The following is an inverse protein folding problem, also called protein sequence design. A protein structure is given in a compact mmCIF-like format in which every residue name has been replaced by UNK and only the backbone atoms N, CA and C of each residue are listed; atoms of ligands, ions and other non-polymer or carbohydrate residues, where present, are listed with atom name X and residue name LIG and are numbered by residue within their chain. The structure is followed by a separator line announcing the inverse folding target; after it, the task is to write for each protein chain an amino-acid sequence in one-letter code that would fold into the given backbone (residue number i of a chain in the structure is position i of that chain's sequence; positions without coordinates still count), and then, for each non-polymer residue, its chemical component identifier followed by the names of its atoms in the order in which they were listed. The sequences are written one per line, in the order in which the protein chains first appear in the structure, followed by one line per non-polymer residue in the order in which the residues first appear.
data_IF_843599220170
#
_entry.id   IF_843599220170
#
_cell.length_a   1.000
_cell.length_b   1.000
_cell.length_c   1.000
_cell.angle_alpha   90.00
_cell.angle_beta   90.00
_cell.angle_gamma   90.00
#
_symmetry.space_group_name_H-M   'P 1'
#
loop_
_entity.id
_entity.type
_entity.pdbx_description
1 polymer ?
#
# COMPACT_ATOMS: atom_id res chain seq x y z
N UNK A 1 -15.83 -32.77 -49.09
CA UNK A 1 -16.53 -32.38 -47.94
C UNK A 1 -15.70 -31.72 -46.54
N UNK A 2 -15.47 -30.46 -46.61
CA UNK A 2 -15.02 -29.99 -45.53
C UNK A 2 -15.97 -29.45 -44.07
N UNK A 3 -16.20 -30.45 -43.39
CA UNK A 3 -16.67 -29.82 -41.84
C UNK A 3 -16.29 -28.94 -41.36
N UNK A 4 -17.04 -27.77 -41.57
CA UNK A 4 -16.68 -26.76 -40.46
C UNK A 4 -17.19 -26.46 -39.40
N UNK A 5 -16.45 -27.28 -38.43
CA UNK A 5 -16.58 -27.42 -36.76
C UNK A 5 -16.99 -25.72 -36.61
N UNK A 6 -17.88 -25.32 -36.43
CA UNK A 6 -17.98 -23.89 -35.63
C UNK A 6 -18.17 -24.56 -33.91
N UNK A 7 -16.85 -24.48 -33.15
CA UNK A 7 -17.00 -24.56 -32.31
C UNK A 7 -17.85 -23.11 -31.59
N UNK A 8 -18.96 -23.35 -30.98
CA UNK A 8 -19.76 -21.82 -30.51
C UNK A 8 -19.11 -21.57 -29.10
N UNK A 9 -17.38 -20.19 -29.39
CA UNK A 9 -17.33 -20.15 -28.14
C UNK A 9 -18.24 -19.22 -27.55
N UNK A 10 -18.57 -19.83 -26.39
CA UNK A 10 -19.79 -19.48 -25.88
C UNK A 10 -18.90 -18.18 -25.09
N UNK A 11 -18.88 -16.87 -25.51
CA UNK A 11 -18.01 -15.87 -25.02
C UNK A 11 -19.02 -15.57 -24.41
N UNK A 12 -19.33 -15.55 -22.99
CA UNK A 12 -19.68 -15.53 -22.00
C UNK A 12 -19.00 -13.78 -21.50
N UNK A 13 -19.36 -12.78 -21.54
CA UNK A 13 -19.05 -11.60 -21.74
C UNK A 13 -19.38 -11.32 -20.22
N UNK A 14 -18.33 -11.97 -19.46
CA UNK A 14 -18.29 -11.84 -17.59
C UNK A 14 -17.25 -10.87 -17.42
N UNK A 15 -17.35 -10.19 -17.09
CA UNK A 15 -16.97 -9.63 -15.43
C UNK A 15 -16.58 -7.58 -16.00
N UNK A 16 -17.92 -6.89 -15.88
CA UNK A 16 -17.35 -5.32 -15.32
C UNK A 16 -16.98 -5.84 -14.33
N UNK A 17 -15.39 -5.93 -13.82
CA UNK A 17 -15.24 -5.42 -12.28
C UNK A 17 -15.85 -4.65 -11.97
N UNK A 18 -16.55 -4.74 -10.16
CA UNK A 18 -16.49 -3.34 -9.85
C UNK A 18 -15.67 -2.08 -9.79
N UNK A 19 -15.98 -1.24 -9.82
CA UNK A 19 -14.77 -0.07 -10.24
C UNK A 19 -14.15 -0.19 -9.09
N UNK A 20 -12.58 -0.67 -8.70
CA UNK A 20 -11.83 -0.60 -7.75
C UNK A 20 -10.93 0.68 -7.61
N UNK A 21 -11.15 1.30 -6.88
CA UNK A 21 -10.73 2.40 -5.99
C UNK A 21 -9.32 2.67 -5.46
N UNK A 22 -8.29 2.90 -5.99
CA UNK A 22 -6.89 3.01 -5.91
C UNK A 22 -6.55 3.14 -3.90
N UNK A 23 -5.78 2.48 -3.26
CA UNK A 23 -5.92 2.84 -1.98
C UNK A 23 -5.07 4.11 -2.00
N UNK A 24 -5.89 5.10 -1.13
CA UNK A 24 -4.85 6.78 -0.76
C UNK A 24 -3.05 6.17 -0.46
N UNK A 25 -2.44 7.53 -1.04
CA UNK A 25 -1.10 8.17 -0.66
C UNK A 25 -1.30 8.49 0.81
N UNK A 26 -0.77 7.97 2.20
CA UNK A 26 -0.85 8.52 3.18
C UNK A 26 0.14 10.10 3.32
N UNK A 27 0.02 10.98 3.39
CA UNK A 27 1.09 11.99 3.70
C UNK A 27 1.93 11.88 4.39
N UNK A 28 3.26 11.97 4.67
CA UNK A 28 4.19 11.79 5.57
C UNK A 28 4.45 12.47 6.49
N UNK A 29 4.48 12.18 7.94
CA UNK A 29 4.89 12.75 9.04
C UNK A 29 5.67 13.92 9.07
N UNK A 30 4.93 15.33 9.19
CA UNK A 30 6.13 16.52 9.64
C UNK A 30 6.50 16.85 10.49
N UNK A 31 8.01 17.19 10.87
CA UNK A 31 8.73 17.55 12.12
C UNK A 31 7.95 18.03 13.06
N UNK A 32 6.83 18.97 12.85
CA UNK A 32 6.18 20.12 13.87
C UNK A 32 4.92 19.67 14.28
N UNK A 33 4.68 18.43 14.00
CA UNK A 33 3.20 18.35 14.88
C UNK A 33 2.90 17.42 16.16
N UNK A 34 4.09 16.54 16.34
CA UNK A 34 3.99 15.91 17.55
C UNK A 34 4.98 16.02 18.77
N UNK A 35 4.64 15.59 19.65
CA UNK A 35 5.70 15.92 20.99
C UNK A 35 5.98 14.58 21.59
N UNK A 36 7.16 14.52 22.09
CA UNK A 36 7.72 12.76 22.23
C UNK A 36 8.57 14.30 24.35
N UNK A 37 8.13 13.76 25.37
CA UNK A 37 8.54 14.08 26.48
C UNK A 37 9.17 12.33 27.58
N UNK A 38 9.84 12.89 28.11
CA UNK A 38 10.07 12.29 28.98
C UNK A 38 9.07 12.42 30.38
N UNK A 39 8.28 11.28 31.10
CA UNK A 39 7.28 11.54 32.08
C UNK A 39 7.22 10.80 33.20
N UNK A 40 7.33 11.15 34.41
CA UNK A 40 7.37 10.48 35.73
C UNK A 40 6.23 8.89 35.52
N UNK A 41 6.92 7.98 35.31
CA UNK A 41 6.23 6.97 35.34
C UNK A 41 6.25 5.29 36.45
N UNK A 42 5.41 5.62 37.15
CA UNK A 42 6.02 4.21 38.50
C UNK A 42 5.79 2.56 37.34
N UNK A 43 6.73 2.22 37.53
CA UNK A 43 6.68 0.69 36.93
C UNK A 43 7.11 0.63 35.93
N UNK A 44 8.15 2.17 34.73
CA UNK A 44 9.03 2.21 33.92
C UNK A 44 10.08 0.75 34.06
N UNK A 45 10.07 0.54 32.85
CA UNK A 45 11.49 -1.14 32.70
C UNK A 45 12.03 -0.09 32.02
N UNK A 46 12.34 1.28 31.48
CA UNK A 46 13.16 1.60 30.29
C UNK A 46 14.59 2.42 31.22
N UNK A 47 15.79 1.75 31.06
CA UNK A 47 17.01 2.37 31.85
C UNK A 47 16.99 4.06 31.31
N UNK A 48 17.54 4.82 32.24
CA UNK A 48 18.12 5.63 31.88
C UNK A 48 19.27 6.05 30.55
N UNK A 49 18.90 7.38 30.28
CA UNK A 49 19.52 7.49 28.83
C UNK A 49 19.19 7.79 27.65
N UNK A 50 19.49 8.20 26.42
CA UNK A 50 18.89 9.13 25.55
C UNK A 50 18.11 8.11 24.49
N UNK A 51 17.24 8.66 23.98
CA UNK A 51 16.61 7.80 23.20
C UNK A 51 16.13 8.75 21.75
N UNK A 52 15.92 8.35 20.92
CA UNK A 52 15.51 8.58 19.63
C UNK A 52 14.17 8.13 19.07
N UNK A 53 13.00 8.88 18.80
CA UNK A 53 11.57 8.45 18.86
C UNK A 53 11.37 9.10 17.47
N UNK A 54 10.62 8.02 16.24
CA UNK A 54 9.99 8.83 15.67
C UNK A 54 8.73 7.66 15.44
N UNK A 55 8.02 8.06 14.45
CA UNK A 55 6.46 7.57 14.27
C UNK A 55 6.20 7.41 12.93
N UNK A 56 5.73 7.18 12.28
CA UNK A 56 5.02 6.37 10.81
C UNK A 56 3.67 6.96 10.81
N UNK A 57 2.61 7.29 10.12
CA UNK A 57 1.24 7.19 9.91
C UNK A 57 1.47 5.98 9.12
N UNK A 58 0.22 4.92 9.47
CA UNK A 58 -0.24 3.73 9.00
C UNK A 58 -1.71 3.50 8.65
N UNK A 59 -2.41 2.09 7.92
CA UNK A 59 -3.63 2.03 7.64
C UNK A 59 -3.68 0.90 7.71
N UNK A 60 -5.04 0.48 7.62
CA UNK A 60 -5.93 -1.26 7.35
C UNK A 60 -5.24 -1.72 6.39
N UNK A 61 -4.99 -1.35 5.51
CA UNK A 61 -4.48 -1.76 4.58
C UNK A 61 -2.88 -2.14 4.68
N UNK A 62 -2.31 -2.12 5.50
CA UNK A 62 -0.82 -2.34 5.98
C UNK A 62 0.01 -1.68 5.08
N UNK A 63 -0.31 -0.34 5.11
CA UNK A 63 0.66 0.86 4.14
C UNK A 63 0.98 1.68 5.26
N UNK A 64 2.26 1.98 5.08
CA UNK A 64 2.97 2.93 6.11
C UNK A 64 3.96 3.93 5.71
N UNK A 65 4.03 5.43 5.63
CA UNK A 65 4.83 6.57 5.36
C UNK A 65 6.14 6.11 5.47
N UNK A 66 7.09 7.39 5.35
CA UNK A 66 8.16 7.19 5.91
C UNK A 66 8.82 7.62 7.39
N UNK A 67 9.04 7.10 8.28
CA UNK A 67 9.10 7.74 9.97
C UNK A 67 9.35 9.23 9.57
N UNK A 68 8.76 10.09 10.55
CA UNK A 68 9.00 11.40 10.95
C UNK A 68 10.30 11.80 11.28
N UNK A 69 10.69 13.01 11.00
CA UNK A 69 12.13 13.01 11.80
C UNK A 69 12.07 12.85 13.35
N UNK A 70 13.57 12.19 13.64
CA UNK A 70 13.52 12.05 15.07
C UNK A 70 14.12 12.86 15.79
N UNK A 71 13.19 12.65 17.33
CA UNK A 71 12.85 13.38 18.19
C UNK A 71 13.70 13.21 19.76
N UNK A 72 14.71 13.94 19.87
CA UNK A 72 15.59 12.81 20.99
C UNK A 72 14.83 13.33 22.47
N UNK A 73 14.72 12.17 23.15
CA UNK A 73 14.02 12.26 25.02
C UNK A 73 15.65 11.58 25.52
N UNK A 74 15.48 12.07 26.92
CA UNK A 74 16.72 11.77 27.96
C UNK A 74 15.62 11.23 28.93
N UNK A 75 15.62 10.23 29.24
CA UNK A 75 15.09 9.28 30.34
C UNK A 75 16.13 8.89 31.28
N UNK A 76 15.38 9.85 32.64
CA UNK A 76 15.97 9.24 34.01
C UNK A 76 15.79 8.28 34.42
N UNK A 77 16.09 7.64 35.84
CA UNK A 77 14.94 6.12 36.47
C UNK A 77 14.28 6.58 36.95
N UNK A 78 13.01 5.63 36.33
CA UNK A 78 11.42 5.66 37.02
C UNK A 78 10.94 7.15 35.95
N UNK A 79 11.20 7.04 34.60
CA UNK A 79 10.66 7.49 33.41
C UNK A 79 10.36 6.62 32.39
N UNK A 80 9.11 7.37 32.11
CA UNK A 80 8.58 6.82 30.65
C UNK A 80 8.43 7.55 29.70
N UNK A 81 8.61 7.45 28.58
CA UNK A 81 8.24 8.29 27.54
C UNK A 81 6.83 8.93 27.20
N UNK A 82 6.33 9.91 27.11
CA UNK A 82 5.08 10.32 26.59
C UNK A 82 5.01 10.68 25.55
N UNK A 83 3.52 10.49 24.58
CA UNK A 83 3.98 10.95 23.30
C UNK A 83 2.67 11.63 23.11
N UNK A 84 2.43 12.60 22.19
CA UNK A 84 1.03 13.05 21.58
C UNK A 84 0.94 12.79 19.90
N UNK A 85 0.40 12.87 19.54
CA UNK A 85 0.18 12.86 17.79
C UNK A 85 -0.74 13.81 17.50
N UNK A 86 -0.56 14.67 16.40
CA UNK A 86 -0.94 15.57 16.25
C UNK A 86 -2.87 14.63 15.37
N UNK A 87 -3.48 14.95 15.13
CA UNK A 87 -4.81 15.10 13.93
C UNK A 87 -4.32 13.92 12.78
N UNK A 88 -4.71 12.56 12.73
CA UNK A 88 -4.34 11.84 12.06
C UNK A 88 -5.05 12.24 10.14
N UNK A 89 -4.10 12.72 9.39
CA UNK A 89 -4.31 13.06 7.94
C UNK A 89 -5.10 11.80 7.82
N UNK A 90 -5.91 12.22 6.59
CA UNK A 90 -6.88 11.56 5.55
C UNK A 90 -6.34 10.25 5.20
N UNK A 91 -6.88 9.15 5.91
CA UNK A 91 -6.58 7.63 5.46
C UNK A 91 -5.78 7.17 6.20
N UNK A 92 -4.98 7.50 7.44
CA UNK A 92 -4.12 7.25 8.49
C UNK A 92 -5.52 6.80 9.51
N UNK A 93 -5.27 5.42 9.65
CA UNK A 93 -6.50 4.58 11.06
C UNK A 93 -5.36 4.79 12.37
N UNK A 94 -4.06 4.53 12.03
CA UNK A 94 -2.82 4.30 13.42
C UNK A 94 -1.50 4.66 13.07
N UNK A 95 -0.56 5.63 14.11
CA UNK A 95 0.37 6.40 14.14
C UNK A 95 1.46 4.92 14.95
N UNK A 96 2.32 3.99 13.38
CA UNK A 96 3.34 3.36 14.83
C UNK A 96 4.79 3.52 14.88
N UNK A 97 4.99 3.49 16.90
CA UNK A 97 5.72 4.61 16.78
C UNK A 97 7.23 3.77 17.08
N UNK A 98 8.75 4.03 16.42
CA UNK A 98 9.49 3.50 16.29
C UNK A 98 10.33 4.10 17.84
N UNK A 99 11.46 3.49 18.42
CA UNK A 99 12.12 3.50 19.38
C UNK A 99 13.31 3.21 19.27
N UNK A 100 14.66 4.01 19.16
CA UNK A 100 15.65 3.25 19.64
C UNK A 100 16.48 4.22 20.55
N UNK A 101 18.26 3.89 20.45
CA UNK A 101 19.11 4.47 20.85
C UNK A 101 19.90 5.22 20.08
N UNK A 102 19.27 5.43 18.67
CA UNK A 102 20.56 5.91 17.60
C UNK A 102 19.44 6.15 16.84
N UNK A 103 19.19 7.45 15.60
CA UNK A 103 17.84 7.82 15.27
C UNK A 103 18.22 6.82 13.75
N UNK A 104 19.26 6.46 13.57
CA UNK A 104 19.61 5.58 12.15
C UNK A 104 19.17 4.08 12.43
N UNK A 105 18.87 3.91 14.03
CA UNK A 105 18.50 2.03 14.14
C UNK A 105 16.97 2.15 15.03
N UNK A 106 16.12 2.73 14.78
CA UNK A 106 15.02 2.85 15.66
C UNK A 106 14.43 1.64 15.50
N UNK A 107 13.48 0.99 15.94
CA UNK A 107 12.60 -0.14 15.65
C UNK A 107 11.12 -0.26 15.92
N UNK A 108 10.23 -0.62 15.24
CA UNK A 108 8.97 -0.82 15.91
C UNK A 108 8.79 -0.93 17.29
N UNK A 109 7.80 -0.66 18.02
CA UNK A 109 7.55 -1.01 19.39
C UNK A 109 6.04 -1.15 19.50
N UNK A 110 5.40 -0.09 19.56
CA UNK A 110 3.97 -0.61 19.49
C UNK A 110 3.42 0.56 18.25
N UNK A 111 1.82 0.62 18.35
CA UNK A 111 0.97 1.53 17.57
C UNK A 111 -0.76 2.43 18.42
N UNK A 112 -0.90 3.25 17.58
CA UNK A 112 -2.01 3.72 18.63
C UNK A 112 -2.94 4.53 17.70
N UNK A 113 -4.08 4.37 17.46
CA UNK A 113 -5.25 4.20 16.96
C UNK A 113 -6.13 5.90 17.42
N UNK A 114 -5.46 6.08 18.47
CA UNK A 114 -5.63 8.10 18.70
C UNK A 114 -5.09 9.04 18.65
N UNK A 115 -5.12 10.16 19.36
CA UNK A 115 -4.94 11.39 19.54
C UNK A 115 -4.14 11.79 21.04
N UNK A 116 -4.74 10.77 21.54
CA UNK A 116 -4.88 11.12 22.82
C UNK A 116 -3.21 10.58 23.57
N UNK A 117 -2.96 11.66 24.81
CA UNK A 117 -1.33 11.26 25.25
C UNK A 117 -1.11 9.61 25.84
N UNK A 118 -0.35 9.09 25.53
CA UNK A 118 0.33 7.59 25.67
C UNK A 118 1.40 7.70 26.43
N UNK A 119 1.74 7.06 27.11
CA UNK A 119 2.66 6.93 28.36
C UNK A 119 3.57 5.49 27.80
N UNK A 120 4.60 4.89 27.40
CA UNK A 120 5.48 3.63 26.94
C UNK A 120 6.73 3.38 28.26
N UNK A 121 5.82 2.29 28.94
CA UNK A 121 6.86 1.79 30.17
C UNK A 121 7.53 0.60 29.76
N UNK A 122 7.27 0.36 28.51
CA UNK A 122 7.44 -1.08 27.68
C UNK A 122 9.78 -1.51 27.75
N UNK A 123 9.87 -2.25 27.80
CA UNK A 123 11.50 -2.21 27.74
C UNK A 123 12.05 -1.91 26.04
N UNK A 124 13.09 -1.46 25.76
CA UNK A 124 13.26 -1.16 24.23
C UNK A 124 12.71 -2.78 23.71
N UNK A 125 12.60 -1.84 22.27
CA UNK A 125 12.51 -2.92 21.15
C UNK A 125 13.50 -4.25 21.11
N UNK A 126 13.02 -5.29 20.93
CA UNK A 126 14.08 -6.01 20.92
C UNK A 126 15.50 -6.21 19.06
N UNK A 127 16.03 -6.82 18.88
CA UNK A 127 16.83 -6.63 17.99
C UNK A 127 16.22 -7.46 16.74
N UNK A 128 15.19 -7.96 16.79
CA UNK A 128 14.32 -8.68 15.52
C UNK A 128 13.52 -7.94 15.31
N UNK A 129 12.95 -6.72 15.73
CA UNK A 129 11.61 -5.85 15.97
C UNK A 129 12.36 -5.44 14.11
N UNK A 130 11.23 -5.07 13.52
CA UNK A 130 11.22 -4.34 12.46
C UNK A 130 11.74 -2.71 12.29
N UNK A 131 12.55 -2.42 11.49
CA UNK A 131 13.34 -0.77 11.33
C UNK A 131 12.74 0.08 11.11
N UNK A 132 12.52 1.26 10.97
CA UNK A 132 11.83 2.74 11.31
C UNK A 132 11.72 2.84 9.66
N UNK A 133 10.71 2.95 8.83
CA UNK A 133 10.65 2.88 7.10
C UNK A 133 11.20 4.22 6.75
N UNK A 134 12.18 4.00 5.80
CA UNK A 134 12.77 4.91 5.28
C UNK A 134 12.52 5.57 4.14
N UNK A 135 11.63 5.11 3.52
CA UNK A 135 10.52 5.41 2.44
C UNK A 135 9.37 5.03 2.48
N UNK A 136 8.17 6.37 2.30
CA UNK A 136 6.54 5.89 2.60
C UNK A 136 6.25 4.13 1.30
N UNK A 137 5.66 3.91 1.74
CA UNK A 137 5.51 2.49 1.09
C UNK A 137 4.26 3.26 0.42
N UNK A 138 4.59 3.62 -0.94
CA UNK A 138 3.46 3.89 -1.84
C UNK A 138 2.54 2.84 -1.70
N UNK A 139 1.19 3.81 -2.12
CA UNK A 139 -0.23 2.60 -2.17
C UNK A 139 -0.07 1.57 -2.78
N UNK A 140 -0.61 0.45 -1.97
CA UNK A 140 0.14 -1.15 -2.23
C UNK A 140 -0.85 -0.69 -3.47
N UNK A 141 -0.18 -1.50 -4.58
CA UNK A 141 -0.56 -1.47 -5.72
C UNK A 141 -2.19 -2.23 -5.78
N UNK A 142 -3.35 -2.02 -6.19
CA UNK A 142 -4.26 -2.95 -5.77
C UNK A 142 -4.39 -3.61 -7.23
N UNK A 143 -5.28 -4.90 -6.56
CA UNK A 143 -5.19 -5.94 -7.38
C UNK A 143 -6.34 -5.35 -8.06
N UNK A 144 -6.81 -4.94 -9.67
CA UNK A 144 -7.68 -4.91 -10.02
C UNK A 144 -8.01 -5.73 -10.99
N UNK A 145 -7.71 -6.61 -10.93
CA UNK A 145 -8.48 -7.99 -11.73
C UNK A 145 -6.90 -9.44 -10.87
N UNK A 146 -7.83 -10.71 -11.22
CA UNK A 146 -6.90 -11.57 -11.14
C UNK A 146 -7.52 -12.58 -11.94
N UNK A 147 -7.12 -13.60 -12.57
CA UNK A 147 -7.03 -14.29 -13.60
C UNK A 147 -7.45 -15.55 -12.96
N UNK A 148 -8.55 -16.52 -13.12
CA UNK A 148 -9.30 -17.66 -12.60
C UNK A 148 -8.30 -18.53 -12.58
N UNK A 149 -7.74 -19.50 -11.80
CA UNK A 149 -7.26 -20.85 -10.78
C UNK A 149 -7.03 -21.41 -12.56
N UNK A 150 -6.14 -22.29 -12.68
CA UNK A 150 -6.82 -23.04 -14.17
C UNK A 150 -7.46 -24.50 -13.16
N UNK A 151 -8.66 -25.05 -13.81
CA UNK A 151 -9.55 -25.41 -13.41
C UNK A 151 -8.55 -27.23 -13.83
N UNK A 152 -8.61 -28.16 -12.73
CA UNK A 152 -8.51 -29.34 -12.85
C UNK A 152 -8.73 -30.43 -14.19
N UNK A 153 -9.46 -29.74 -15.40
CA UNK A 153 -9.52 -30.19 -16.56
C UNK A 153 -8.93 -29.56 -17.40
N UNK A 154 -7.87 -28.86 -17.22
CA UNK A 154 -7.30 -28.41 -18.25
C UNK A 154 -5.99 -28.50 -17.75
N UNK A 155 -5.09 -29.20 -18.62
CA UNK A 155 -3.30 -29.83 -18.30
C UNK A 155 -2.16 -28.81 -18.27
N UNK A 156 -2.08 -27.63 -19.19
CA UNK A 156 -1.91 -27.24 -19.56
C UNK A 156 -2.01 -25.45 -19.32
N UNK A 157 -1.19 -24.45 -18.82
CA UNK A 157 -1.55 -22.80 -18.77
C UNK A 157 -1.59 -22.25 -20.13
N UNK A 158 -3.10 -22.40 -20.27
CA UNK A 158 -3.27 -21.34 -21.29
C UNK A 158 -3.29 -19.88 -20.47
N UNK A 159 -3.22 -18.73 -21.17
CA UNK A 159 -3.48 -16.95 -20.80
C UNK A 159 -5.10 -17.24 -20.32
N UNK A 160 -5.38 -17.05 -19.33
CA UNK A 160 -6.88 -17.56 -19.23
C UNK A 160 -7.59 -16.34 -19.21
N UNK A 161 -6.92 -14.79 -19.34
CA UNK A 161 -7.37 -13.86 -19.66
C UNK A 161 -6.81 -13.36 -20.50
N UNK A 162 -7.89 -12.42 -21.49
CA UNK A 162 -7.16 -11.45 -22.15
C UNK A 162 -8.08 -9.71 -22.11
N UNK A 163 -6.63 -8.89 -21.43
CA UNK A 163 -7.64 -7.52 -21.28
C UNK A 163 -7.58 -6.80 -22.78
N UNK A 164 -8.75 -6.13 -22.90
CA UNK A 164 -8.50 -4.93 -24.13
C UNK A 164 -8.95 -3.71 -23.98
N UNK A 165 -9.41 -3.38 -23.20
CA UNK A 165 -9.50 -2.13 -22.96
C UNK A 165 -9.88 -1.76 -21.26
N UNK A 166 -8.77 -0.89 -20.53
CA UNK A 166 -8.87 -0.17 -18.68
C UNK A 166 -9.33 0.99 -19.23
N UNK A 167 -10.27 1.48 -18.68
CA UNK A 167 -10.73 3.43 -18.30
C UNK A 167 -10.04 3.46 -16.94
N UNK A 168 -9.31 4.80 -16.84
CA UNK A 168 -8.94 5.22 -15.84
C UNK A 168 -9.61 6.51 -15.29
N UNK A 169 -10.46 6.66 -14.81
CA UNK A 169 -10.88 7.86 -14.19
C UNK A 169 -10.19 8.80 -13.22
N UNK A 170 -9.70 9.97 -13.38
CA UNK A 170 -9.05 10.76 -12.31
C UNK A 170 -10.75 11.67 -11.50
N UNK A 171 -10.49 11.37 -10.50
CA UNK A 171 -11.91 11.87 -9.55
C UNK A 171 -10.81 13.47 -8.52
N UNK A 172 -10.21 13.81 -8.63
CA UNK A 172 -9.32 14.39 -8.02
C UNK A 172 -9.07 15.76 -8.55
N UNK A 173 -8.73 16.72 -7.50
CA UNK A 173 -8.56 18.30 -8.29
C UNK A 173 -7.18 18.60 -8.50
N UNK A 174 -6.37 17.70 -8.73
CA UNK A 174 -5.38 17.90 -9.25
C UNK A 174 -4.79 16.53 -10.16
N UNK A 175 -3.86 16.89 -11.13
CA UNK A 175 -2.90 15.48 -12.24
C UNK A 175 -2.63 14.15 -11.15
N UNK A 176 -3.12 13.33 -11.47
CA UNK A 176 -2.78 11.89 -11.24
C UNK A 176 -1.96 11.11 -11.98
N UNK A 177 -1.22 10.44 -11.35
CA UNK A 177 -0.38 9.30 -12.05
C UNK A 177 -0.96 8.01 -11.47
N UNK A 178 -0.92 7.08 -12.65
CA UNK A 178 -1.35 5.41 -12.59
C UNK A 178 -0.10 4.85 -13.44
N UNK A 179 0.56 3.54 -13.04
CA UNK A 179 1.15 2.44 -13.39
C UNK A 179 0.63 1.31 -13.32
N UNK A 180 0.78 0.11 -14.25
CA UNK A 180 -0.07 -1.10 -14.21
C UNK A 180 1.18 -2.13 -13.90
N UNK A 181 0.82 -3.56 -13.82
CA UNK A 181 1.77 -4.04 -13.02
C UNK A 181 0.82 -5.77 -13.57
N UNK A 182 1.67 -6.59 -14.39
CA UNK A 182 0.94 -7.91 -14.86
C UNK A 182 1.71 -9.00 -13.20
N UNK A 183 1.65 -9.22 -12.38
CA UNK A 183 2.07 -9.69 -11.22
C UNK A 183 1.99 -11.45 -11.38
N UNK A 184 3.06 -11.92 -11.53
CA UNK A 184 2.39 -13.33 -11.19
C UNK A 184 1.83 -14.17 -10.25
N UNK A 185 1.60 -15.46 -9.65
CA UNK A 185 0.87 -15.26 -8.38
C UNK A 185 2.13 -15.61 -7.17
N UNK A 186 1.51 -14.24 -6.45
CA UNK A 186 2.83 -14.71 -4.94
C UNK A 186 4.17 -13.86 -5.22
N UNK A 187 3.87 -13.19 -6.21
CA UNK A 187 5.05 -11.72 -6.69
C UNK A 187 4.47 -10.78 -6.13
N UNK A 188 5.46 -9.20 -6.63
CA UNK A 188 5.50 -8.08 -5.94
C UNK A 188 5.13 -7.38 -7.15
N UNK A 189 4.64 -6.12 -7.45
CA UNK A 189 5.08 -5.42 -8.38
C UNK A 189 5.90 -4.86 -8.53
N UNK A 190 6.60 -4.67 -9.69
CA UNK A 190 8.10 -4.07 -9.74
C UNK A 190 8.28 -3.39 -11.65
N UNK A 191 9.18 -3.33 -11.82
CA UNK A 191 9.49 -2.00 -12.89
C UNK A 191 10.08 -3.52 -14.12
N UNK A 192 10.38 -4.81 -13.35
CA UNK A 192 10.14 -6.12 -14.65
C UNK A 192 9.33 -6.56 -15.19
N UNK A 193 7.90 -6.26 -14.33
CA UNK A 193 6.63 -6.71 -14.61
C UNK A 193 5.79 -5.66 -14.47
N UNK A 194 6.31 -4.25 -15.16
CA UNK A 194 5.14 -2.91 -15.73
C UNK A 194 4.69 -3.27 -16.77
N UNK A 195 3.54 -3.19 -16.80
CA UNK A 195 2.83 -3.09 -18.45
C UNK A 195 2.43 -2.11 -19.33
N UNK A 196 2.14 -0.56 -17.77
CA UNK A 196 2.37 0.66 -18.45
C UNK A 196 3.00 1.10 -17.37
N UNK A 197 3.80 2.24 -17.34
CA UNK A 197 4.84 3.10 -17.01
C UNK A 197 3.95 4.30 -16.85
N UNK A 198 4.08 5.13 -15.16
CA UNK A 198 3.32 6.00 -15.12
C UNK A 198 2.63 7.03 -16.38
N UNK A 199 1.52 6.99 -16.18
CA UNK A 199 0.51 7.69 -17.25
C UNK A 199 -0.45 8.89 -16.11
N UNK A 200 -0.22 9.86 -16.56
CA UNK A 200 -0.59 11.13 -16.02
C UNK A 200 -1.97 11.33 -16.79
N UNK A 201 -3.05 11.42 -15.87
CA UNK A 201 -4.41 11.70 -16.02
C UNK A 201 -4.70 13.32 -15.45
N UNK A 202 -5.36 14.16 -16.09
CA UNK A 202 -5.50 15.03 -15.71
C UNK A 202 -6.58 15.53 -14.32
N UNK A 203 -6.69 16.51 -13.94
CA UNK A 203 -8.20 16.61 -13.02
C UNK A 203 -9.65 16.61 -13.49
N UNK A 204 -10.30 15.55 -13.13
CA UNK A 204 -11.62 15.78 -13.70
C UNK A 204 -11.33 14.61 -15.13
N UNK A 205 -10.74 13.81 -15.23
CA UNK A 205 -10.45 13.62 -16.55
C UNK A 205 -10.51 12.06 -16.76
N UNK A 206 -11.10 11.02 -18.08
CA UNK A 206 -10.80 10.14 -18.05
C UNK A 206 -10.12 9.52 -19.26
N UNK A 207 -9.06 8.85 -19.34
CA UNK A 207 -8.57 8.06 -20.23
C UNK A 207 -8.78 6.77 -20.31
N UNK A 208 -8.58 6.53 -21.42
CA UNK A 208 -9.22 4.87 -22.18
C UNK A 208 -8.18 4.31 -23.19
N UNK A 209 -7.53 3.38 -22.28
CA UNK A 209 -6.50 2.48 -22.93
C UNK A 209 -7.25 0.98 -23.95
N UNK A 210 -7.72 1.54 -25.32
CA UNK A 210 -7.31 0.81 -25.68
C UNK A 210 -6.30 0.01 -26.65
N UNK A 211 -6.75 -1.35 -27.08
CA UNK A 211 -5.97 -2.26 -27.79
C UNK A 211 -4.39 -2.57 -27.13
N UNK A 212 -4.84 -2.44 -25.58
CA UNK A 212 -4.26 -3.57 -24.58
C UNK A 212 -4.32 -5.08 -25.26
N UNK A 213 -3.56 -5.77 -25.82
CA UNK A 213 -3.73 -7.07 -26.07
C UNK A 213 -2.54 -7.75 -24.83
N UNK A 214 -3.28 -7.46 -23.87
CA UNK A 214 -2.76 -8.09 -22.55
C UNK A 214 -3.05 -9.07 -22.14
N UNK A 215 -1.90 -10.25 -22.47
CA UNK A 215 -2.42 -12.16 -21.88
C UNK A 215 -1.99 -11.60 -20.68
N UNK A 216 -3.15 -12.68 -19.65
CA UNK A 216 -2.65 -12.96 -18.11
C UNK A 216 -2.40 -14.10 -18.47
N UNK A 217 -1.30 -14.87 -17.83
CA UNK A 217 -1.67 -16.47 -17.76
C UNK A 217 -2.43 -16.97 -16.13
N UNK A 218 -2.71 -17.87 -16.02
CA UNK A 218 -3.69 -18.60 -14.90
C UNK A 218 -2.80 -18.18 -13.58
N UNK A 219 -3.58 -17.95 -12.24
CA UNK A 219 -2.85 -17.44 -11.61
C UNK A 219 -2.34 -16.16 -11.27
N UNK A 220 -2.29 -15.14 -12.46
CA UNK A 220 -1.59 -13.78 -12.25
C UNK A 220 -2.82 -13.07 -12.00
N UNK A 221 -2.43 -12.41 -11.10
CA UNK A 221 -2.88 -10.59 -11.19
C UNK A 221 -2.93 -9.33 -11.64
N UNK A 222 -3.58 -8.59 -11.81
CA UNK A 222 -3.08 -7.46 -12.59
C UNK A 222 -3.38 -6.18 -11.73
N UNK A 223 -2.48 -5.47 -11.72
CA UNK A 223 -2.26 -4.52 -10.38
C UNK A 223 -1.81 -3.22 -11.10
N UNK A 224 -2.40 -1.81 -10.62
CA UNK A 224 -2.55 -0.70 -10.42
C UNK A 224 -1.84 0.16 -9.46
N UNK A 225 -1.32 1.04 -9.65
CA UNK A 225 -0.34 1.81 -8.53
C UNK A 225 -0.34 3.10 -8.79
N UNK A 226 -0.88 3.85 -7.46
CA UNK A 226 -1.23 5.47 -8.32
C UNK A 226 0.37 5.96 -7.44
N UNK A 227 0.57 7.40 -7.88
CA UNK A 227 1.33 8.26 -7.66
C UNK A 227 0.81 9.29 -6.54
N UNK A 228 -0.32 9.75 -6.90
CA UNK A 228 -0.95 10.74 -5.99
C UNK A 228 -2.54 9.52 -5.53
N UNK A 229 -2.92 10.31 -4.01
CA UNK A 229 -3.91 9.90 -2.79
C UNK A 229 -5.31 9.69 -3.92
N UNK A 230 -5.58 8.49 -3.82
CA UNK A 230 -7.29 8.37 -3.85
C UNK A 230 -7.96 8.39 -5.67
N UNK A 231 -6.91 9.07 -6.10
CA UNK A 231 -7.33 10.05 -7.46
C UNK A 231 -8.31 8.92 -8.38
N UNK A 232 -7.86 8.13 -8.53
CA UNK A 232 -8.24 7.27 -9.74
C UNK A 232 -8.76 5.82 -9.40
N UNK A 233 -9.93 5.80 -10.52
CA UNK A 233 -11.12 5.02 -10.29
C UNK A 233 -10.69 3.76 -11.66
N UNK A 234 -10.22 2.63 -11.64
CA UNK A 234 -10.38 1.78 -13.07
C UNK A 234 -11.48 0.86 -13.22
N UNK A 235 -11.97 0.93 -14.78
CA UNK A 235 -12.89 -0.20 -15.05
C UNK A 235 -11.69 -1.20 -16.28
N UNK A 236 -12.24 -2.19 -16.02
CA UNK A 236 -11.44 -3.30 -17.32
C UNK A 236 -12.36 -3.63 -17.75
N UNK A 237 -12.10 -4.04 -18.70
CA UNK A 237 -13.07 -5.21 -20.03
C UNK A 237 -11.75 -6.39 -20.72
N UNK A 238 -12.33 -6.73 -20.99
CA UNK A 238 -11.80 -8.58 -21.65
C UNK A 238 -12.00 -9.44 -21.89
N UNK A 239 -11.95 -10.95 -21.95
CA UNK A 239 -11.82 -11.85 -22.21
C UNK A 239 -11.81 -13.24 -21.37
N UNK A 240 -12.41 -13.39 -20.71
CA UNK A 240 -11.60 -15.06 -19.99
C UNK A 240 -11.35 -16.04 -21.11
N UNK A 241 -10.24 -16.72 -21.19
CA UNK A 241 -10.39 -18.06 -22.20
C UNK A 241 -10.32 -19.42 -21.52
N UNK A 242 -10.90 -19.82 -21.07
CA UNK A 242 -11.18 -21.22 -20.19
C UNK A 242 -10.81 -22.60 -21.84
#
# INVERSE_FOLDING_TARGET
MAVLASAAADARLLYQGMPKKLGPKITDPTGSQWTVSATTASGSSIPAGTYFVGFTWGNDWSEETVVSPAVQVTVTTGQGIAFRFPAFPTNATKANVYIGTSSSTMKYSTFFTDTVSHTWLGPLPSSNNRLAPVVNTTAMPEVIYTTPSPSPNVTLPSATACVKEIMAANTGSTAATVSLHLVPGGSSPSASNQVLSSLSIPANDVRVLSNLNLMLPANCTLQASQGSSKAILMIISGVEIQ
#
